data_IF_959826659292
#
_entry.id   IF_959826659292
#
_cell.length_a   1.000
_cell.length_b   1.000
_cell.length_c   1.000
_cell.angle_alpha   90.00
_cell.angle_beta   90.00
_cell.angle_gamma   90.00
#
_symmetry.space_group_name_H-M   'P 1'
#
loop_
_entity.id
_entity.type
_entity.pdbx_description
1 polymer ?
#
# COMPACT_ATOMS: atom_id res chain seq x y z
N UNK A 1 9.72 -28.97 7.78
CA UNK A 1 11.14 -28.15 8.49
C UNK A 1 11.94 -28.85 7.41
N UNK A 2 12.23 -29.89 7.89
CA UNK A 2 13.40 -30.46 6.94
C UNK A 2 13.42 -30.41 5.40
N UNK A 3 12.21 -30.35 4.83
CA UNK A 3 12.22 -30.27 3.25
C UNK A 3 12.23 -28.84 3.28
N UNK A 4 11.27 -28.09 3.94
CA UNK A 4 11.44 -26.56 3.69
C UNK A 4 12.96 -26.39 3.74
N UNK A 5 13.61 -26.47 4.58
CA UNK A 5 15.45 -26.03 5.20
C UNK A 5 16.07 -26.60 3.64
N UNK A 6 15.78 -27.56 3.09
CA UNK A 6 16.16 -27.97 1.92
C UNK A 6 16.23 -27.09 0.41
N UNK A 7 14.91 -26.57 0.59
CA UNK A 7 14.48 -25.81 -0.69
C UNK A 7 14.53 -24.48 -0.07
N UNK A 8 14.72 -23.79 1.18
CA UNK A 8 15.66 -22.37 1.41
C UNK A 8 17.25 -22.53 0.88
N UNK A 9 17.73 -23.55 1.26
CA UNK A 9 19.25 -23.76 1.20
C UNK A 9 19.35 -23.67 -0.52
N UNK A 10 18.58 -24.06 -1.50
CA UNK A 10 18.51 -23.58 -3.00
C UNK A 10 18.20 -22.47 -3.26
N UNK A 11 16.80 -21.95 -3.17
CA UNK A 11 16.63 -20.85 -3.49
C UNK A 11 18.04 -19.54 -2.64
N UNK A 12 19.06 -20.32 -1.62
CA UNK A 12 19.75 -19.09 -1.30
C UNK A 12 20.84 -19.58 -1.89
N UNK A 13 21.42 -20.46 -2.58
CA UNK A 13 22.40 -20.45 -3.37
C UNK A 13 22.17 -19.60 -4.88
N UNK A 14 21.21 -19.85 -5.08
CA UNK A 14 20.44 -19.08 -6.20
C UNK A 14 20.73 -17.48 -6.53
N UNK A 15 19.87 -16.95 -5.25
CA UNK A 15 19.71 -15.52 -4.59
C UNK A 15 21.92 -15.07 -4.89
N UNK A 16 22.46 -15.52 -3.70
CA UNK A 16 23.22 -14.83 -3.91
C UNK A 16 24.49 -15.02 -5.47
N UNK A 17 23.72 -15.61 -6.32
CA UNK A 17 24.17 -14.96 -7.58
C UNK A 17 23.93 -13.68 -8.22
N UNK A 18 22.27 -13.14 -7.40
CA UNK A 18 22.13 -11.77 -7.48
C UNK A 18 22.87 -10.50 -6.77
N UNK A 19 23.91 -9.83 -7.64
CA UNK A 19 25.01 -9.32 -7.43
C UNK A 19 24.64 -8.04 -6.54
N UNK A 20 23.00 -7.16 -6.79
CA UNK A 20 22.55 -6.96 -6.57
C UNK A 20 21.85 -6.81 -4.63
N UNK A 21 21.96 -7.96 -4.43
CA UNK A 21 21.51 -8.17 -2.99
C UNK A 21 23.20 -8.21 -2.23
N UNK A 22 22.74 -7.10 -1.27
CA UNK A 22 24.16 -7.36 -0.13
C UNK A 22 24.22 -8.15 1.00
N UNK A 23 22.70 -8.54 1.98
CA UNK A 23 22.89 -9.46 2.66
C UNK A 23 21.44 -10.23 2.54
N UNK A 24 21.10 -10.88 3.04
CA UNK A 24 20.13 -12.07 2.66
C UNK A 24 19.71 -12.96 4.28
N UNK A 25 18.41 -12.64 4.99
CA UNK A 25 18.70 -13.17 5.86
C UNK A 25 17.01 -14.26 6.05
N UNK A 26 16.93 -15.16 6.16
CA UNK A 26 16.16 -16.36 5.80
C UNK A 26 15.48 -16.77 7.59
N UNK A 27 14.09 -17.48 7.64
CA UNK A 27 13.46 -17.54 8.91
C UNK A 27 12.34 -18.44 7.90
N UNK A 28 12.20 -19.48 8.15
CA UNK A 28 11.88 -21.20 8.09
C UNK A 28 10.77 -21.36 9.29
N UNK A 29 9.37 -21.31 9.03
CA UNK A 29 8.43 -22.22 9.90
C UNK A 29 7.47 -20.48 9.83
N UNK A 30 8.09 -19.24 9.16
CA UNK A 30 6.99 -18.11 9.30
C UNK A 30 6.97 -17.28 8.18
N UNK A 31 5.73 -16.49 8.00
CA UNK A 31 5.92 -16.21 6.58
C UNK A 31 5.01 -15.02 7.19
N UNK A 32 4.69 -13.97 6.49
CA UNK A 32 3.48 -12.83 6.29
C UNK A 32 2.01 -13.11 6.33
N UNK A 33 1.99 -14.73 5.65
CA UNK A 33 0.54 -15.06 5.47
C UNK A 33 0.20 -15.89 6.70
N UNK A 34 1.35 -16.17 7.44
CA UNK A 34 0.67 -17.07 8.90
C UNK A 34 2.10 -18.00 9.08
N UNK A 35 2.12 -19.13 10.13
CA UNK A 35 3.00 -19.81 10.64
C UNK A 35 2.44 -21.35 11.03
N UNK A 36 3.87 -21.89 10.20
CA UNK A 36 4.08 -23.51 9.49
C UNK A 36 5.12 -23.97 9.05
N UNK A 37 5.08 -25.31 9.11
CA UNK A 37 6.54 -26.34 8.78
C UNK A 37 6.57 -25.47 7.09
N UNK A 38 5.92 -25.11 6.13
CA UNK A 38 6.26 -25.20 5.41
C UNK A 38 6.42 -23.96 4.75
N UNK A 39 6.36 -23.06 5.46
CA UNK A 39 6.42 -21.66 4.92
C UNK A 39 7.70 -21.15 5.78
N UNK A 40 8.31 -20.06 4.77
CA UNK A 40 9.53 -19.47 5.19
C UNK A 40 9.70 -18.25 4.42
N UNK A 41 10.32 -17.13 5.05
CA UNK A 41 10.54 -15.77 4.34
C UNK A 41 11.44 -15.31 4.39
N UNK A 42 12.03 -14.25 3.43
CA UNK A 42 13.12 -13.85 3.56
C UNK A 42 13.25 -12.13 3.19
N UNK A 43 14.16 -11.76 4.42
CA UNK A 43 14.65 -10.52 4.41
C UNK A 43 15.86 -10.05 3.49
N UNK A 44 15.84 -8.93 2.55
CA UNK A 44 16.84 -9.00 1.53
C UNK A 44 17.23 -7.17 1.90
N UNK A 45 18.27 -7.23 1.98
CA UNK A 45 18.89 -5.75 1.87
C UNK A 45 20.12 -5.70 0.57
N UNK A 46 19.38 -4.81 -0.11
CA UNK A 46 20.29 -4.23 -1.14
C UNK A 46 21.12 -3.45 -1.12
N UNK A 47 22.18 -3.35 -1.70
CA UNK A 47 23.30 -2.65 -1.92
C UNK A 47 22.98 -0.87 -2.08
N UNK A 48 23.80 -0.13 -1.59
CA UNK A 48 23.50 1.19 -1.84
C UNK A 48 23.05 1.68 -3.14
N UNK A 49 21.78 2.49 -2.75
CA UNK A 49 21.77 3.22 -4.36
C UNK A 49 22.73 3.84 -4.89
N UNK A 50 23.98 4.17 -4.59
CA UNK A 50 25.35 4.89 -5.27
C UNK A 50 25.62 3.26 -6.01
N UNK A 51 25.76 2.23 -5.51
CA UNK A 51 26.42 1.57 -6.22
C UNK A 51 25.33 0.61 -7.30
N UNK A 52 24.08 0.91 -7.51
CA UNK A 52 22.96 -0.05 -8.18
C UNK A 52 22.69 1.49 -9.10
N UNK A 53 23.25 2.09 -9.79
CA UNK A 53 22.96 3.39 -11.04
C UNK A 53 22.54 2.97 -12.36
N UNK A 54 22.98 1.62 -12.79
CA UNK A 54 22.93 1.24 -13.96
C UNK A 54 21.49 0.45 -13.99
N UNK A 55 21.31 0.93 -15.73
CA UNK A 55 20.07 -0.24 -16.02
C UNK A 55 19.45 -1.77 -15.90
N UNK A 56 18.55 -1.58 -15.06
CA UNK A 56 18.24 -3.31 -15.25
C UNK A 56 18.95 -3.30 -12.98
N UNK A 57 19.10 -2.67 -12.14
CA UNK A 57 19.56 -2.41 -11.22
C UNK A 57 18.40 -1.82 -9.96
N UNK A 58 17.30 -1.56 -10.50
CA UNK A 58 16.01 -1.38 -9.67
C UNK A 58 15.63 -2.06 -8.85
N UNK A 59 14.86 -1.75 -7.77
CA UNK A 59 14.08 -2.58 -7.15
C UNK A 59 13.13 -3.88 -7.83
N UNK A 60 12.30 -3.23 -8.96
CA UNK A 60 11.60 -3.81 -9.82
C UNK A 60 12.54 -5.20 -10.61
N UNK A 61 13.44 -4.24 -11.06
CA UNK A 61 14.69 -5.27 -12.01
C UNK A 61 15.12 -6.29 -11.06
N UNK A 62 15.40 -6.06 -9.84
CA UNK A 62 16.17 -7.30 -8.96
C UNK A 62 14.82 -8.01 -8.60
N UNK A 63 13.42 -7.93 -8.34
CA UNK A 63 12.51 -8.37 -8.29
C UNK A 63 12.15 -9.88 -9.80
N UNK A 64 12.27 -9.26 -10.73
CA UNK A 64 12.06 -9.93 -11.97
C UNK A 64 13.41 -10.64 -11.86
N UNK A 65 14.47 -10.14 -11.62
CA UNK A 65 15.93 -11.68 -11.40
C UNK A 65 15.24 -12.62 -10.33
N UNK A 66 15.17 -12.56 -9.54
CA UNK A 66 14.52 -12.97 -8.18
C UNK A 66 13.34 -14.56 -8.83
N UNK A 67 12.82 -13.61 -9.31
CA UNK A 67 11.43 -14.67 -10.36
C UNK A 67 11.90 -15.56 -11.05
N UNK A 68 12.83 -14.81 -11.70
CA UNK A 68 13.52 -15.73 -12.85
C UNK A 68 14.46 -16.89 -12.31
N UNK A 69 15.37 -16.15 -11.31
CA UNK A 69 15.92 -17.41 -10.36
C UNK A 69 15.37 -18.70 -9.72
N UNK A 70 14.10 -18.20 -9.24
CA UNK A 70 13.48 -18.80 -8.63
C UNK A 70 12.54 -20.04 -9.39
N UNK A 71 12.05 -19.94 -10.67
CA UNK A 71 10.82 -20.08 -11.71
C UNK A 71 10.97 -22.16 -11.72
N UNK A 72 12.84 -22.38 -11.90
CA UNK A 72 12.68 -23.84 -11.66
C UNK A 72 12.69 -24.27 -10.46
N UNK A 73 12.27 -23.56 -9.35
CA UNK A 73 11.59 -24.67 -8.02
C UNK A 73 10.56 -24.87 -7.71
N UNK A 74 10.21 -25.72 -8.31
CA UNK A 74 9.16 -26.73 -8.16
C UNK A 74 8.31 -27.28 -6.67
N UNK A 75 9.20 -26.90 -5.91
CA UNK A 75 8.93 -27.54 -4.42
C UNK A 75 8.31 -26.47 -3.84
N UNK A 76 8.54 -25.18 -4.41
CA UNK A 76 7.78 -23.92 -3.59
C UNK A 76 7.53 -22.64 -4.75
N UNK A 77 6.57 -22.00 -3.88
CA UNK A 77 5.80 -20.83 -5.13
C UNK A 77 6.49 -19.70 -3.94
N UNK A 78 7.28 -18.61 -4.83
CA UNK A 78 7.68 -18.01 -4.24
C UNK A 78 6.90 -16.20 -5.01
N UNK A 79 6.88 -15.51 -3.53
CA UNK A 79 6.74 -14.03 -3.70
C UNK A 79 7.92 -13.16 -3.14
N UNK A 80 8.36 -11.94 -4.41
CA UNK A 80 9.07 -11.06 -4.10
C UNK A 80 8.29 -9.71 -3.98
N UNK A 81 8.39 -8.94 -2.96
CA UNK A 81 7.89 -7.74 -2.89
C UNK A 81 8.85 -6.41 -2.30
N UNK A 82 8.67 -5.61 -2.52
CA UNK A 82 9.19 -4.42 -1.90
C UNK A 82 8.53 -3.98 -0.87
N UNK A 83 8.61 -3.54 0.47
CA UNK A 83 7.70 -2.78 1.13
C UNK A 83 7.15 -1.61 0.78
N UNK A 84 6.28 -1.12 1.20
CA UNK A 84 4.98 0.07 1.15
C UNK A 84 6.56 1.51 1.48
N UNK A 85 5.70 2.37 0.34
CA UNK A 85 6.15 3.69 0.61
C UNK A 85 6.08 4.31 1.88
N UNK A 86 4.63 3.98 2.70
CA UNK A 86 4.50 4.23 3.78
C UNK A 86 4.47 3.09 4.33
N UNK A 87 5.31 3.18 5.73
CA UNK A 87 5.06 2.03 6.83
C UNK A 87 3.91 1.89 7.30
N UNK A 88 3.65 0.66 7.62
CA UNK A 88 2.42 0.29 8.41
C UNK A 88 0.89 0.26 7.53
N UNK A 89 1.21 0.91 6.03
CA UNK A 89 -0.10 0.94 4.63
C UNK A 89 0.47 -0.71 4.16
N UNK A 90 -0.29 -1.51 4.50
CA UNK A 90 -0.09 -3.04 3.93
C UNK A 90 1.27 -3.52 3.94
N UNK A 91 1.70 -4.51 2.86
CA UNK A 91 2.41 -5.82 3.37
C UNK A 91 3.99 -5.50 1.63
N UNK A 92 3.36 -4.55 0.78
CA UNK A 92 3.96 -4.71 -0.11
C UNK A 92 4.15 -3.32 -0.91
N UNK A 93 4.71 -2.72 -2.03
CA UNK A 93 4.16 -1.54 -2.72
C UNK A 93 3.40 -2.47 -3.93
N UNK A 94 1.52 -1.42 -4.35
CA UNK A 94 1.08 -2.02 -4.92
C UNK A 94 -0.31 -2.12 -4.51
N UNK A 95 -1.54 -2.53 -4.90
CA UNK A 95 -2.42 -2.67 -4.56
C UNK A 95 -2.83 -3.68 -3.67
N UNK A 96 -3.54 -3.63 -2.39
CA UNK A 96 -3.81 -4.54 -1.82
C UNK A 96 -5.60 -4.77 -1.47
N UNK A 97 -6.57 -5.91 -2.02
CA UNK A 97 -7.53 -6.36 -1.48
C UNK A 97 -7.65 -7.26 -1.16
N UNK A 98 -9.12 -7.33 -0.10
CA UNK A 98 -9.55 -8.79 0.55
C UNK A 98 -10.69 -8.75 -0.52
N UNK A 99 -11.42 -10.00 -0.93
CA UNK A 99 -12.15 -10.75 -1.47
C UNK A 99 -13.19 -11.36 -0.41
N UNK A 100 -14.30 -10.91 -0.03
CA UNK A 100 -15.20 -11.18 1.21
C UNK A 100 -15.82 -12.24 0.41
N UNK A 101 -16.34 -13.14 1.12
CA UNK A 101 -17.60 -13.99 1.34
C UNK A 101 -18.15 -13.39 2.17
N UNK A 102 -19.62 -13.13 1.78
CA UNK A 102 -20.98 -12.75 2.32
C UNK A 102 -21.75 -14.11 3.24
N UNK A 103 -21.57 -15.38 2.53
CA UNK A 103 -22.18 -16.72 2.64
C UNK A 103 -21.72 -16.84 4.03
N UNK A 104 -20.47 -17.35 4.33
CA UNK A 104 -19.68 -17.76 5.14
C UNK A 104 -19.91 -19.51 4.51
N UNK A 105 -20.01 -19.91 3.19
CA UNK A 105 -20.02 -20.65 2.50
C UNK A 105 -18.95 -21.83 2.58
N UNK A 106 -18.68 -22.70 1.71
CA UNK A 106 -17.51 -23.43 1.57
C UNK A 106 -16.64 -23.20 0.98
N UNK A 107 -15.21 -23.23 1.79
CA UNK A 107 -14.14 -22.58 1.67
C UNK A 107 -13.27 -22.64 -0.03
N UNK A 108 -13.43 -24.00 -0.11
CA UNK A 108 -12.68 -24.33 -1.16
C UNK A 108 -13.57 -24.00 -2.68
N UNK A 109 -15.13 -23.53 -2.42
CA UNK A 109 -16.03 -23.03 -3.61
C UNK A 109 -15.45 -21.30 -3.41
N UNK A 110 -15.42 -20.64 -2.33
CA UNK A 110 -14.99 -19.41 -2.13
C UNK A 110 -13.88 -19.27 -2.96
N UNK A 111 -12.46 -20.15 -2.85
CA UNK A 111 -11.19 -20.28 -3.26
C UNK A 111 -11.16 -20.26 -4.97
N UNK A 112 -12.21 -20.97 -5.66
CA UNK A 112 -12.36 -21.16 -6.56
C UNK A 112 -13.10 -19.88 -7.35
N UNK A 113 -13.55 -18.86 -6.86
CA UNK A 113 -14.40 -17.77 -6.97
C UNK A 113 -12.87 -16.69 -7.03
N UNK A 114 -12.42 -16.99 -6.11
CA UNK A 114 -11.22 -16.30 -6.09
C UNK A 114 -10.24 -16.14 -7.00
N UNK A 115 -9.98 -17.33 -7.55
CA UNK A 115 -8.96 -17.66 -8.61
C UNK A 115 -9.03 -16.91 -9.93
N UNK A 116 -10.92 -17.38 -10.31
CA UNK A 116 -11.22 -16.89 -11.51
C UNK A 116 -11.20 -14.93 -11.85
N UNK A 117 -11.23 -14.43 -10.30
CA UNK A 117 -11.18 -12.90 -10.30
C UNK A 117 -9.70 -12.63 -10.57
N UNK A 118 -8.55 -13.48 -9.38
CA UNK A 118 -7.12 -12.87 -10.11
C UNK A 118 -6.97 -13.59 -11.57
N UNK A 119 -7.27 -14.49 -11.77
CA UNK A 119 -7.11 -14.85 -13.58
C UNK A 119 -7.73 -13.64 -14.71
N UNK A 120 -8.90 -13.21 -14.02
CA UNK A 120 -9.75 -12.30 -14.41
C UNK A 120 -8.71 -10.45 -14.64
N UNK A 121 -8.19 -10.42 -13.44
CA UNK A 121 -7.50 -9.20 -13.00
C UNK A 121 -6.00 -9.51 -13.91
N UNK A 122 -5.72 -10.50 -13.99
CA UNK A 122 -4.31 -10.63 -14.71
C UNK A 122 -4.09 -10.83 -16.04
N UNK A 123 -5.53 -10.34 -16.71
CA UNK A 123 -5.52 -10.08 -18.48
C UNK A 123 -5.29 -8.89 -18.25
N UNK A 124 -5.39 -8.22 -17.57
CA UNK A 124 -6.49 -6.60 -17.56
C UNK A 124 -4.76 -5.66 -17.77
N UNK A 125 -4.48 -5.29 -19.04
CA UNK A 125 -3.38 -4.14 -19.33
C UNK A 125 -2.83 -3.47 -18.27
N UNK A 126 -4.03 -2.85 -17.34
CA UNK A 126 -3.39 -2.24 -16.18
C UNK A 126 -2.59 -2.87 -14.97
N UNK A 127 -2.86 -4.13 -15.42
CA UNK A 127 -2.14 -5.08 -13.87
C UNK A 127 -1.05 -5.66 -14.60
N UNK A 128 -0.27 -5.33 -13.25
CA UNK A 128 1.01 -6.14 -13.86
C UNK A 128 1.20 -7.47 -13.36
N UNK A 129 1.23 -7.45 -12.14
CA UNK A 129 1.07 -8.64 -11.00
C UNK A 129 0.28 -9.03 -10.42
N UNK A 130 -1.07 -9.77 -9.70
CA UNK A 130 -1.58 -10.22 -9.43
C UNK A 130 -1.62 -11.55 -8.47
N UNK A 131 -1.43 -11.77 -7.22
CA UNK A 131 -1.67 -12.67 -6.55
C UNK A 131 -2.31 -12.99 -5.19
N UNK A 132 -2.70 -14.33 -5.03
CA UNK A 132 -2.91 -14.62 -3.89
C UNK A 132 -2.05 -15.70 -3.00
N UNK A 133 -1.69 -15.59 -1.31
CA UNK A 133 -1.15 -16.64 -1.21
C UNK A 133 -2.31 -17.97 -0.14
N UNK A 134 -3.16 -17.40 -0.48
CA UNK A 134 -4.01 -18.16 0.15
C UNK A 134 -4.04 -19.80 -0.46
N UNK A 135 -4.23 -20.94 0.30
CA UNK A 135 -4.42 -22.52 -0.20
C UNK A 135 -5.48 -22.94 0.57
N UNK A 136 -6.44 -23.75 0.28
CA UNK A 136 -7.57 -24.39 0.59
C UNK A 136 -7.13 -25.75 0.38
N UNK A 137 -6.13 -26.15 -0.13
CA UNK A 137 -6.13 -27.76 -0.37
C UNK A 137 -4.76 -28.19 1.03
N UNK A 138 -4.63 -27.78 1.40
CA UNK A 138 -3.19 -27.91 2.81
C UNK A 138 -3.62 -29.04 3.08
N UNK A 139 -3.00 -30.14 3.37
CA UNK A 139 -2.86 -31.55 3.83
C UNK A 139 -3.33 -31.18 5.25
N UNK A 140 -4.23 -31.89 5.74
CA UNK A 140 -4.73 -31.60 7.41
C UNK A 140 -4.87 -33.17 7.24
N UNK A 141 -5.34 -33.33 9.21
CA UNK A 141 -5.88 -34.63 9.49
C UNK A 141 -7.26 -34.23 10.25
N UNK A 142 -8.20 -34.72 9.79
CA UNK A 142 -9.59 -34.58 10.96
C UNK A 142 -9.14 -35.46 11.99
N UNK A 143 -9.34 -34.89 13.24
CA UNK A 143 -8.95 -35.80 14.52
C UNK A 143 -10.80 -36.24 15.00
N UNK A 144 -10.88 -37.33 14.81
CA UNK A 144 -12.17 -37.95 15.59
C UNK A 144 -12.26 -38.40 17.02
N UNK A 145 -13.14 -38.11 18.10
CA UNK A 145 -12.31 -38.98 19.03
C UNK A 145 -13.36 -39.70 19.52
N UNK A 146 -13.83 -40.83 19.82
CA UNK A 146 -14.86 -41.68 20.31
C UNK A 146 -15.01 -40.98 21.61
N UNK A 147 -16.07 -40.03 22.01
CA UNK A 147 -16.68 -39.79 23.41
C UNK A 147 -17.05 -40.92 24.35
N UNK A 148 -17.44 -41.71 23.44
CA UNK A 148 -18.12 -43.20 24.07
C UNK A 148 -17.11 -43.72 25.03
N UNK A 149 -16.15 -44.17 24.47
CA UNK A 149 -14.99 -45.19 24.97
C UNK A 149 -13.65 -44.25 25.68
N UNK A 150 -13.97 -42.71 25.70
CA UNK A 150 -13.54 -42.20 26.34
C UNK A 150 -14.27 -41.99 27.88
N UNK A 151 -15.63 -42.22 27.87
CA UNK A 151 -16.53 -41.71 29.45
C UNK A 151 -16.18 -43.61 29.96
N UNK A 152 -16.36 -44.56 29.07
CA UNK A 152 -15.81 -46.13 29.73
C UNK A 152 -14.60 -46.40 29.88
N UNK A 153 -13.82 -45.23 29.61
CA UNK A 153 -12.36 -46.11 29.82
C UNK A 153 -11.90 -45.06 31.59
N UNK A 154 -12.70 -43.92 31.46
CA UNK A 154 -13.01 -42.37 32.56
C UNK A 154 -11.65 -41.69 32.26
N UNK A 155 -11.48 -41.55 30.88
CA UNK A 155 -10.13 -40.49 30.04
C UNK A 155 -11.53 -39.18 29.57
N UNK A 156 -10.99 -38.19 30.09
CA UNK A 156 -11.77 -37.24 29.74
C UNK A 156 -11.20 -36.93 28.30
N UNK A 157 -11.88 -36.52 27.17
CA UNK A 157 -11.67 -35.86 26.01
C UNK A 157 -10.97 -34.71 25.56
N UNK A 158 -11.06 -34.00 26.57
CA UNK A 158 -9.81 -33.13 26.41
C UNK A 158 -8.01 -33.53 27.15
N UNK A 159 -8.25 -34.25 27.93
CA UNK A 159 -6.68 -34.88 28.15
C UNK A 159 -6.67 -35.59 27.09
N UNK A 160 -7.60 -36.03 26.28
CA UNK A 160 -6.67 -36.75 25.07
C UNK A 160 -6.14 -35.62 23.91
N UNK A 161 -7.21 -34.53 23.62
CA UNK A 161 -6.59 -33.49 22.84
C UNK A 161 -5.54 -33.16 23.65
N UNK A 162 -5.36 -32.50 24.62
CA UNK A 162 -4.26 -32.06 25.40
C UNK A 162 -2.73 -32.80 24.77
N UNK A 163 -2.98 -34.50 25.51
CA UNK A 163 -1.73 -35.52 25.33
C UNK A 163 -1.38 -35.51 23.61
N UNK A 164 -2.48 -35.52 23.01
CA UNK A 164 -2.33 -35.47 21.51
C UNK A 164 -1.44 -33.90 20.76
N UNK A 165 -1.40 -33.12 21.59
CA UNK A 165 -0.92 -31.59 21.14
C UNK A 165 0.21 -31.84 21.94
N UNK A 166 0.29 -32.17 22.84
CA UNK A 166 2.19 -32.69 23.37
C UNK A 166 2.74 -33.35 22.80
N UNK A 167 2.30 -34.04 22.24
CA UNK A 167 2.89 -35.75 21.56
C UNK A 167 3.48 -34.69 19.83
N UNK A 168 2.35 -33.99 19.06
CA UNK A 168 2.58 -33.47 18.04
C UNK A 168 3.20 -32.04 17.93
N UNK A 169 2.51 -31.22 18.68
CA UNK A 169 2.85 -29.25 18.38
C UNK A 169 3.80 -29.75 19.74
N UNK A 170 4.00 -30.39 20.49
CA UNK A 170 5.03 -29.55 21.75
C UNK A 170 3.71 -29.18 22.73
N UNK A 171 4.48 -28.97 24.10
CA UNK A 171 3.42 -28.32 25.34
C UNK A 171 4.87 -27.66 26.02
N UNK A 172 4.72 -26.22 25.96
CA UNK A 172 5.48 -25.21 26.86
C UNK A 172 5.34 -25.80 28.17
N UNK A 173 6.83 -25.63 28.55
CA UNK A 173 6.86 -26.62 30.07
C UNK A 173 7.41 -25.16 31.02
N UNK A 174 8.16 -24.22 30.55
CA UNK A 174 8.78 -23.09 31.59
C UNK A 174 9.97 -22.27 30.53
N UNK A 175 10.37 -21.24 31.43
CA UNK A 175 11.57 -20.64 30.70
C UNK A 175 12.64 -20.30 31.98
N UNK A 176 13.89 -20.38 30.87
CA UNK A 176 14.89 -20.48 31.58
C UNK A 176 16.20 -19.08 30.84
N UNK A 177 16.72 -18.33 31.48
CA UNK A 177 17.31 -17.17 31.60
C UNK A 177 18.54 -17.37 31.23
N UNK A 178 19.92 -17.32 29.88
CA UNK A 178 20.71 -17.57 30.05
C UNK A 178 21.56 -16.55 28.69
N UNK A 179 22.79 -15.95 29.30
CA UNK A 179 23.34 -15.33 28.52
C UNK A 179 22.71 -13.90 28.09
N UNK A 180 21.77 -13.68 28.74
CA UNK A 180 21.08 -12.19 28.90
C UNK A 180 19.78 -12.24 27.88
N UNK A 181 19.43 -13.44 27.59
CA UNK A 181 18.60 -14.12 27.00
C UNK A 181 16.98 -15.09 27.19
N UNK A 182 16.12 -14.89 27.06
CA UNK A 182 14.92 -16.07 27.80
C UNK A 182 15.29 -16.81 26.36
N UNK A 183 15.09 -18.00 27.12
CA UNK A 183 14.79 -19.41 26.07
C UNK A 183 13.73 -20.12 26.96
N UNK A 184 13.01 -20.32 25.53
CA UNK A 184 11.48 -21.22 26.02
C UNK A 184 11.91 -22.75 26.11
N UNK A 185 11.04 -23.72 27.29
CA UNK A 185 11.52 -25.11 27.02
C UNK A 185 10.45 -25.98 26.92
N UNK A 186 10.27 -26.02 25.53
CA UNK A 186 9.24 -27.27 25.17
C UNK A 186 9.81 -28.69 24.97
N UNK A 187 8.56 -29.36 25.37
CA UNK A 187 8.99 -30.84 25.49
C UNK A 187 7.77 -31.42 24.43
N UNK A 188 8.15 -32.29 23.38
CA UNK A 188 7.55 -33.03 22.22
C UNK A 188 8.20 -33.77 22.20
N UNK A 189 7.28 -35.07 21.40
CA UNK A 189 7.74 -36.11 21.21
C UNK A 189 9.06 -36.01 20.40
N UNK A 190 9.99 -37.33 20.05
CA UNK A 190 10.80 -37.52 19.15
C UNK A 190 10.16 -37.48 17.74
N UNK A 191 10.71 -37.04 16.76
CA UNK A 191 10.62 -37.25 15.05
C UNK A 191 9.77 -38.53 14.90
N UNK A 192 10.68 -39.60 15.05
CA UNK A 192 10.43 -40.89 15.11
C UNK A 192 9.49 -41.41 15.51
N UNK A 193 8.86 -40.76 16.87
CA UNK A 193 7.26 -40.87 17.11
C UNK A 193 6.23 -40.27 17.13
N UNK A 194 6.40 -39.78 15.52
CA UNK A 194 5.34 -39.02 15.00
C UNK A 194 5.39 -38.43 13.17
N UNK A 195 6.14 -39.81 12.58
CA UNK A 195 5.96 -39.62 11.63
C UNK A 195 4.74 -40.24 10.85
N UNK A 196 4.07 -40.89 11.27
CA UNK A 196 2.87 -41.26 11.03
C UNK A 196 1.84 -41.76 11.51
N UNK A 197 0.55 -41.65 11.09
CA UNK A 197 -0.64 -42.18 12.27
C UNK A 197 -0.82 -43.63 12.78
N UNK A 198 0.23 -44.41 12.47
CA UNK A 198 0.82 -45.57 13.26
C UNK A 198 1.10 -45.06 14.96
N UNK A 199 2.06 -44.04 14.99
CA UNK A 199 2.71 -43.68 16.33
C UNK A 199 1.85 -43.44 17.39
N UNK A 200 0.07 -43.25 16.78
CA UNK A 200 -1.13 -43.00 17.56
C UNK A 200 -0.93 -44.16 18.86
N UNK A 201 -0.23 -45.69 18.41
CA UNK A 201 -0.06 -47.15 19.18
C UNK A 201 0.95 -46.55 20.08
N UNK A 202 1.69 -45.67 20.01
CA UNK A 202 2.94 -45.76 21.15
C UNK A 202 2.65 -43.99 21.80
N UNK A 203 1.85 -43.37 22.14
CA UNK A 203 1.55 -42.66 22.55
C UNK A 203 0.29 -43.14 23.53
N UNK A 204 0.63 -42.62 24.84
CA UNK A 204 -0.30 -43.19 25.72
C UNK A 204 -0.95 -41.63 26.99
N UNK A 205 -2.43 -42.09 27.07
CA UNK A 205 -2.86 -40.74 28.28
C UNK A 205 -3.19 -41.60 29.54
N UNK A 206 -3.41 -40.74 30.49
CA UNK A 206 -3.54 -41.55 31.83
C UNK A 206 -5.00 -41.82 31.99
N UNK A 207 -5.51 -42.61 32.07
CA UNK A 207 -7.53 -43.33 32.59
C UNK A 207 -7.35 -42.50 34.24
N UNK A 208 -8.02 -42.59 34.53
CA UNK A 208 -9.25 -42.31 36.07
C UNK A 208 -8.44 -43.48 37.37
N UNK A 209 -8.33 -44.55 36.98
CA UNK A 209 -7.63 -45.51 37.65
C UNK A 209 -6.17 -45.53 37.78
N UNK A 210 -5.85 -44.54 37.32
CA UNK A 210 -4.30 -44.23 37.18
C UNK A 210 -3.46 -45.15 36.09
N UNK A 211 -4.37 -46.14 35.25
CA UNK A 211 -3.69 -46.97 34.30
C UNK A 211 -3.20 -46.15 32.88
N UNK A 212 -2.40 -46.01 32.23
CA UNK A 212 -2.02 -45.99 30.65
C UNK A 212 -2.61 -46.77 29.57
N UNK A 213 -3.65 -45.82 29.12
CA UNK A 213 -4.29 -46.63 27.62
C UNK A 213 -3.73 -46.06 26.01
N UNK A 214 -3.20 -46.20 25.24
CA UNK A 214 -2.59 -45.91 24.21
C UNK A 214 -3.77 -45.02 23.09
N UNK A 215 -3.75 -43.85 22.95
CA UNK A 215 -4.47 -42.98 21.96
C UNK A 215 -5.62 -43.34 21.12
N UNK A 216 -4.64 -43.95 20.42
CA UNK A 216 -4.96 -45.21 19.02
C UNK A 216 -6.64 -45.87 19.70
N UNK A 217 -6.83 -45.87 21.04
CA UNK A 217 -8.37 -46.39 21.11
C UNK A 217 -9.19 -45.25 21.15
N UNK A 218 -9.27 -44.42 20.99
CA UNK A 218 -10.15 -42.97 21.78
C UNK A 218 -9.84 -41.83 20.25
N UNK A 219 -8.76 -42.35 19.58
CA UNK A 219 -8.83 -41.07 18.64
C UNK A 219 -8.52 -41.97 16.84
N UNK A 220 -9.29 -41.13 15.94
CA UNK A 220 -8.89 -41.64 14.53
C UNK A 220 -9.01 -40.38 13.47
N UNK A 221 -7.65 -40.68 13.25
CA UNK A 221 -6.90 -39.66 12.35
C UNK A 221 -7.24 -40.04 10.52
N UNK A 222 -8.23 -39.03 10.20
CA UNK A 222 -8.72 -39.02 8.84
C UNK A 222 -7.95 -37.83 8.34
N UNK A 223 -7.35 -38.74 6.86
CA UNK A 223 -6.45 -37.16 5.72
C UNK A 223 -7.23 -36.69 5.29
N UNK A 224 -7.17 -35.18 5.44
CA UNK A 224 -8.39 -34.77 4.56
C UNK A 224 -7.36 -33.08 4.25
N UNK A 225 -7.87 -32.01 3.12
CA UNK A 225 -8.02 -31.11 2.80
C UNK A 225 -8.15 -29.85 3.06
N UNK A 226 -7.51 -28.72 3.48
CA UNK A 226 -8.28 -27.35 4.12
C UNK A 226 -7.23 -26.42 4.19
N UNK A 227 -7.85 -25.34 4.50
CA UNK A 227 -7.69 -23.87 4.38
C UNK A 227 -6.44 -23.88 5.55
N UNK A 228 -5.16 -23.15 5.16
CA UNK A 228 -3.54 -23.48 5.98
C UNK A 228 -4.25 -22.35 7.21
N UNK A 229 -5.08 -21.28 6.80
CA UNK A 229 -5.77 -20.49 7.52
C UNK A 229 -6.31 -19.60 7.32
N UNK A 230 -7.40 -18.80 7.67
CA UNK A 230 -8.48 -18.69 7.68
C UNK A 230 -8.26 -16.64 8.23
N UNK A 231 -8.46 -16.05 7.19
CA UNK A 231 -8.52 -14.27 7.66
C UNK A 231 -9.87 -14.07 7.85
N UNK A 232 -10.20 -13.41 8.51
CA UNK A 232 -11.59 -12.09 8.77
C UNK A 232 -11.14 -10.86 8.39
N UNK A 233 -11.41 -9.91 7.56
CA UNK A 233 -11.92 -8.88 7.32
C UNK A 233 -13.21 -8.06 7.42
N UNK A 234 -13.60 -7.06 8.09
CA UNK A 234 -15.10 -6.88 8.59
C UNK A 234 -15.84 -7.81 9.12
N UNK A 235 -15.41 -8.83 9.50
CA UNK A 235 -16.20 -9.95 10.20
C UNK A 235 -16.80 -11.20 9.41
N UNK A 236 -16.29 -11.08 7.72
CA UNK A 236 -16.23 -11.72 6.58
C UNK A 236 -15.00 -12.66 6.57
N UNK A 237 -15.18 -13.91 6.14
CA UNK A 237 -14.20 -14.65 5.74
C UNK A 237 -13.82 -13.91 4.62
N UNK A 238 -11.96 -13.52 4.42
CA UNK A 238 -11.64 -13.07 3.46
C UNK A 238 -10.17 -14.04 2.69
N UNK A 239 -10.15 -13.42 1.33
CA UNK A 239 -8.78 -13.83 1.02
C UNK A 239 -7.93 -12.32 0.39
N UNK A 240 -6.56 -12.48 0.85
CA UNK A 240 -5.85 -11.26 0.37
C UNK A 240 -5.46 -11.62 -0.90
N UNK A 241 -5.75 -10.45 -1.50
CA UNK A 241 -5.38 -10.42 -3.44
C UNK A 241 -4.30 -9.13 -3.14
N UNK A 242 -2.91 -9.88 -3.65
CA UNK A 242 -1.75 -8.51 -3.63
C UNK A 242 -1.41 -8.50 -5.12
N UNK A 243 -1.05 -7.38 -5.00
CA UNK A 243 -0.57 -7.28 -7.22
C UNK A 243 0.04 -5.51 -6.91
N UNK A 244 0.64 -5.04 -8.25
CA UNK A 244 1.02 -4.29 -8.94
C UNK A 244 0.72 -3.40 -10.41
N UNK A 245 0.34 -2.03 -10.40
CA UNK A 245 0.49 -1.75 -11.18
C UNK A 245 1.06 -2.04 -12.59
N UNK A 246 0.93 -2.43 -13.72
CA UNK A 246 1.66 -2.35 -15.14
C UNK A 246 2.65 -1.59 -15.31
N UNK A 247 3.94 -2.04 -15.90
CA UNK A 247 4.47 -0.36 -16.31
C UNK A 247 3.89 0.48 -17.14
N UNK A 248 4.15 1.91 -16.69
CA UNK A 248 2.98 2.99 -17.35
C UNK A 248 1.73 3.32 -16.62
N UNK A 249 1.52 2.28 -15.99
CA UNK A 249 -0.11 2.86 -15.47
C UNK A 249 0.29 3.04 -13.98
N UNK A 250 -0.80 4.22 -13.43
CA UNK A 250 -0.87 4.55 -12.19
C UNK A 250 -1.37 3.57 -11.29
N UNK A 251 -1.70 3.75 -10.31
CA UNK A 251 -2.05 2.94 -8.75
C UNK A 251 -4.00 3.51 -8.88
N UNK A 252 -4.02 4.64 -9.36
CA UNK A 252 -5.49 5.36 -9.74
C UNK A 252 -6.14 4.15 -10.59
N UNK A 253 -5.63 3.97 -11.97
CA UNK A 253 -6.13 3.49 -13.00
C UNK A 253 -5.93 1.54 -12.73
N UNK A 254 -5.14 1.14 -11.92
CA UNK A 254 -5.27 -0.30 -11.67
C UNK A 254 -6.80 -0.56 -10.25
N UNK A 255 -6.60 0.61 -9.71
CA UNK A 255 -7.74 0.57 -8.59
C UNK A 255 -9.16 0.51 -9.74
N UNK A 256 -9.50 1.17 -10.79
CA UNK A 256 -10.29 1.69 -11.06
C UNK A 256 -10.71 0.26 -12.09
N UNK A 257 -9.64 -0.67 -12.70
CA UNK A 257 -9.74 -1.44 -13.45
C UNK A 257 -10.09 -3.24 -12.46
N UNK A 258 -9.81 -2.71 -11.46
CA UNK A 258 -9.92 -3.68 -10.55
C UNK A 258 -11.33 -3.36 -9.86
N UNK A 259 -11.96 -2.67 -9.72
CA UNK A 259 -13.39 -2.12 -9.54
C UNK A 259 -14.67 -2.32 -10.94
N UNK A 260 -14.06 -2.13 -12.07
CA UNK A 260 -14.34 -2.44 -13.25
C UNK A 260 -14.54 -4.22 -13.77
N UNK A 261 -13.54 -5.23 -13.32
CA UNK A 261 -13.68 -6.65 -13.10
C UNK A 261 -14.41 -7.27 -12.21
N UNK A 262 -14.10 -6.59 -11.29
CA UNK A 262 -15.03 -7.05 -10.13
C UNK A 262 -16.80 -7.48 -10.29
N UNK A 263 -17.09 -5.84 -10.82
CA UNK A 263 -18.40 -6.04 -11.68
C UNK A 263 -18.99 -7.10 -12.70
N UNK A 264 -17.82 -7.18 -13.71
CA UNK A 264 -18.22 -8.50 -14.22
C UNK A 264 -18.18 -9.81 -13.82
N UNK A 265 -17.37 -10.25 -12.50
CA UNK A 265 -16.61 -11.20 -12.54
C UNK A 265 -16.97 -11.73 -11.01
N UNK A 266 -17.16 -10.75 -10.38
CA UNK A 266 -17.76 -11.22 -9.15
C UNK A 266 -19.47 -11.07 -8.60
N UNK A 267 -19.56 -12.91 -8.06
CA UNK A 267 -21.16 -13.01 -8.23
C UNK A 267 -21.80 -11.98 -6.54
N UNK A 268 -22.63 -11.99 -6.76
CA UNK A 268 -23.42 -11.10 -5.67
C UNK A 268 -23.48 -11.64 -4.34
N UNK A 269 -22.56 -12.97 -4.10
CA UNK A 269 -22.12 -13.69 -2.51
C UNK A 269 -20.97 -12.87 -2.29
N UNK A 270 -20.29 -12.70 -3.27
CA UNK A 270 -18.52 -12.06 -2.96
C UNK A 270 -18.85 -10.74 -3.14
N UNK A 271 -17.88 -9.82 -2.08
CA UNK A 271 -17.58 -8.29 -2.23
C UNK A 271 -16.10 -8.58 -2.49
N UNK A 272 -15.54 -6.89 -2.13
CA UNK A 272 -14.15 -6.83 -2.03
C UNK A 272 -14.19 -5.84 -1.36
N UNK A 273 -12.71 -5.22 -0.51
CA UNK A 273 -12.36 -3.91 -0.27
C UNK A 273 -10.80 -3.74 -0.29
N UNK A 274 -10.57 -2.92 -0.52
CA UNK A 274 -9.59 -2.39 -0.46
C UNK A 274 -8.77 -2.44 0.74
N UNK A 275 -7.51 -3.25 0.77
CA UNK A 275 -6.68 -2.84 2.19
C UNK A 275 -5.70 -1.80 2.54
N UNK A 276 -4.67 -1.57 3.28
CA UNK A 276 -3.13 -0.88 3.15
C UNK A 276 -3.61 0.36 2.91
N UNK A 277 -2.63 0.86 1.50
CA UNK A 277 -2.11 2.29 1.07
C UNK A 277 -3.71 2.33 0.23
N UNK A 278 -4.14 1.33 -0.64
CA UNK A 278 -5.20 1.34 -1.79
C UNK A 278 -6.69 1.64 -1.14
N UNK A 279 -6.65 1.53 -0.24
CA UNK A 279 -7.75 2.18 0.86
C UNK A 279 -7.87 3.69 0.90
N UNK A 280 -6.79 4.05 1.40
CA UNK A 280 -6.42 5.25 1.51
C UNK A 280 -6.89 6.15 0.10
N UNK A 281 -6.54 5.76 -1.19
CA UNK A 281 -6.45 6.42 -2.37
C UNK A 281 -7.35 5.98 -3.26
N UNK A 282 -8.28 4.84 -3.07
CA UNK A 282 -9.92 4.70 -2.98
C UNK A 282 -10.68 5.55 -2.82
N UNK A 283 -10.44 6.37 -1.37
CA UNK A 283 -11.23 6.88 -0.61
C UNK A 283 -10.79 8.33 -1.24
N UNK A 284 -9.32 8.54 -1.13
CA UNK A 284 -8.93 9.76 -2.24
C UNK A 284 -9.58 10.25 -3.62
N UNK A 285 -9.34 9.36 -3.84
CA UNK A 285 -9.67 9.57 -5.22
C UNK A 285 -11.14 9.97 -5.41
N UNK A 286 -11.83 9.17 -4.62
CA UNK A 286 -13.11 9.91 -4.89
C UNK A 286 -14.06 10.95 -4.24
N UNK A 287 -12.77 11.70 -3.55
CA UNK A 287 -13.22 12.72 -2.55
C UNK A 287 -11.88 14.15 -2.99
N UNK A 288 -11.19 13.56 -3.66
CA UNK A 288 -10.32 15.03 -4.14
C UNK A 288 -10.87 15.84 -4.74
N UNK A 289 -11.93 15.81 -5.55
CA UNK A 289 -12.69 16.87 -6.21
C UNK A 289 -13.18 17.97 -5.74
N UNK A 290 -14.01 17.04 -4.61
CA UNK A 290 -14.78 17.39 -3.31
C UNK A 290 -14.10 18.64 -2.46
N UNK A 291 -12.24 18.06 -2.43
CA UNK A 291 -11.65 18.43 -0.83
C UNK A 291 -10.98 20.06 -2.21
N UNK A 292 -10.76 19.77 -3.15
CA UNK A 292 -10.15 21.16 -4.12
C UNK A 292 -11.17 21.98 -4.19
N UNK A 293 -12.97 21.45 -4.52
CA UNK A 293 -13.84 22.81 -4.46
C UNK A 293 -13.94 23.03 -3.03
N UNK A 294 -13.99 22.49 -2.21
CA UNK A 294 -13.86 23.23 -1.04
C UNK A 294 -13.25 24.42 -0.55
N UNK A 295 -11.48 24.14 -0.91
CA UNK A 295 -10.52 24.19 -0.68
C UNK A 295 -11.18 26.04 -1.57
N UNK A 296 -10.77 25.84 -3.06
CA UNK A 296 -11.32 26.75 -4.18
C UNK A 296 -12.67 27.90 -3.25
N UNK A 297 -13.48 27.27 -2.31
CA UNK A 297 -14.60 27.56 -2.10
C UNK A 297 -13.90 28.85 -0.59
N UNK A 298 -13.13 28.02 0.32
CA UNK A 298 -12.65 28.81 1.42
C UNK A 298 -11.61 29.99 1.06
N UNK A 299 -10.99 29.71 0.37
CA UNK A 299 -10.00 30.81 -0.76
C UNK A 299 -11.08 32.02 -1.14
N UNK A 300 -11.58 31.79 -1.60
CA UNK A 300 -12.58 32.85 -2.67
C UNK A 300 -13.21 33.69 -1.09
N UNK A 301 -13.78 32.83 -0.30
CA UNK A 301 -14.63 33.79 0.61
C UNK A 301 -13.77 34.09 1.25
N UNK A 302 -12.35 33.98 1.90
CA UNK A 302 -11.09 34.52 2.66
C UNK A 302 -10.97 35.69 2.16
N UNK A 303 -10.84 35.68 0.47
CA UNK A 303 -10.30 36.61 -0.25
C UNK A 303 -11.41 37.58 -0.37
N UNK A 304 -13.08 36.76 -0.28
CA UNK A 304 -14.33 38.70 -0.22
C UNK A 304 -13.87 39.20 0.65
N UNK A 305 -13.77 38.56 1.95
CA UNK A 305 -13.30 39.53 2.93
C UNK A 305 -12.60 40.58 2.80
N UNK A 306 -11.52 39.83 2.44
CA UNK A 306 -10.14 40.79 2.66
C UNK A 306 -9.70 41.67 1.65
N UNK A 307 -11.01 41.86 0.28
CA UNK A 307 -10.92 42.95 -0.69
C UNK A 307 -12.06 43.47 -0.43
N UNK A 308 -13.09 43.35 0.57
CA UNK A 308 -14.35 43.47 0.29
C UNK A 308 -15.29 43.91 -0.87
N UNK A 309 -14.77 42.47 -1.59
CA UNK A 309 -15.42 42.73 -3.38
C UNK A 309 -16.04 41.25 -3.49
N UNK A 310 -16.76 40.99 -4.21
CA UNK A 310 -17.17 39.25 -5.10
C UNK A 310 -16.29 39.15 -6.28
N UNK A 311 -15.84 40.50 -6.56
CA UNK A 311 -15.54 40.33 -7.81
C UNK A 311 -13.95 40.45 -8.10
N UNK A 312 -13.00 40.82 -7.58
CA UNK A 312 -11.31 40.75 -7.68
C UNK A 312 -11.08 39.47 -7.29
N UNK A 313 -11.52 38.53 -6.21
CA UNK A 313 -11.33 37.29 -6.09
C UNK A 313 -11.04 36.31 -7.03
N UNK A 314 -12.18 37.02 -8.39
CA UNK A 314 -11.93 35.50 -9.57
C UNK A 314 -10.77 36.13 -10.02
N UNK A 315 -10.20 37.17 -10.36
CA UNK A 315 -8.98 37.69 -11.02
C UNK A 315 -7.37 36.44 -10.25
N UNK A 316 -7.79 36.26 -8.85
CA UNK A 316 -6.63 35.53 -8.46
C UNK A 316 -6.71 33.77 -8.77
N UNK A 317 -8.30 33.59 -8.20
CA UNK A 317 -8.63 32.35 -8.49
C UNK A 317 -8.67 31.55 -9.92
N UNK A 318 -9.04 32.49 -11.08
CA UNK A 318 -8.60 31.70 -12.40
C UNK A 318 -6.71 31.62 -12.94
N UNK A 319 -5.75 32.05 -12.27
CA UNK A 319 -4.75 31.83 -12.63
C UNK A 319 -4.36 30.42 -11.75
N UNK A 320 -5.16 30.22 -10.71
CA UNK A 320 -4.71 28.59 -10.54
C UNK A 320 -4.73 27.61 -11.48
N UNK A 321 -5.46 27.39 -11.66
CA UNK A 321 -5.45 26.55 -13.19
C UNK A 321 -4.23 26.53 -13.88
N UNK A 322 -3.76 27.13 -14.02
CA UNK A 322 -2.26 27.42 -15.59
C UNK A 322 -1.38 26.45 -14.04
N UNK A 323 -1.40 27.18 -12.55
CA UNK A 323 -0.43 26.47 -11.71
C UNK A 323 -0.40 24.91 -11.68
N UNK A 324 -1.89 23.98 -11.68
CA UNK A 324 -1.80 23.32 -11.95
C UNK A 324 -1.77 22.20 -12.91
N UNK A 325 -1.83 23.27 -14.28
CA UNK A 325 -1.14 22.29 -15.67
C UNK A 325 0.19 22.23 -15.69
N UNK A 326 0.85 23.43 -14.88
CA UNK A 326 2.58 23.28 -14.80
C UNK A 326 3.22 22.28 -14.47
N UNK A 327 1.87 21.74 -13.04
CA UNK A 327 2.41 20.48 -11.78
C UNK A 327 2.31 19.75 -12.51
N UNK A 328 1.01 18.95 -13.58
CA UNK A 328 1.09 17.93 -14.59
C UNK A 328 1.98 18.11 -15.59
N UNK A 329 2.32 19.29 -16.00
CA UNK A 329 3.44 18.90 -17.09
C UNK A 329 5.12 18.99 -17.12
N UNK A 330 4.62 18.91 -15.44
CA UNK A 330 6.20 18.71 -15.22
C UNK A 330 6.32 17.47 -14.42
N UNK A 331 5.36 16.75 -13.76
CA UNK A 331 5.26 15.40 -13.45
C UNK A 331 5.15 14.41 -14.68
N UNK A 332 4.50 14.89 -16.14
CA UNK A 332 4.79 14.33 -17.25
C UNK A 332 6.15 13.91 -17.78
N UNK A 333 6.86 15.13 -17.93
CA UNK A 333 8.27 15.54 -18.53
C UNK A 333 8.76 14.77 -17.41
N UNK A 334 9.29 14.82 -16.30
CA UNK A 334 9.64 13.90 -15.43
C UNK A 334 9.48 12.15 -15.36
N UNK A 335 8.40 11.69 -15.68
CA UNK A 335 7.78 10.58 -15.49
C UNK A 335 7.40 10.19 -14.40
N UNK A 336 6.75 10.81 -14.09
CA UNK A 336 6.28 10.90 -12.22
C UNK A 336 5.12 10.81 -12.47
N UNK A 337 4.18 9.87 -11.32
CA UNK A 337 2.64 9.67 -11.52
C UNK A 337 1.88 10.72 -10.41
N UNK A 338 0.67 10.59 -10.74
CA UNK A 338 -0.45 11.42 -10.01
C UNK A 338 -0.36 10.27 -8.81
N UNK A 339 0.28 10.36 -7.56
CA UNK A 339 0.33 9.66 -6.33
C UNK A 339 0.08 11.13 -5.22
N UNK A 340 -0.31 10.03 -3.93
CA UNK A 340 -0.62 10.91 -2.87
C UNK A 340 0.01 12.41 -2.39
N UNK A 341 1.17 12.07 -2.84
CA UNK A 341 2.28 13.15 -2.43
C UNK A 341 2.26 14.34 -3.62
N UNK A 342 2.14 13.77 -5.03
CA UNK A 342 1.48 14.59 -5.96
C UNK A 342 0.22 15.61 -5.46
N UNK A 343 -0.71 15.06 -5.17
CA UNK A 343 -1.93 15.62 -4.83
C UNK A 343 -1.80 16.38 -3.87
N UNK A 344 -1.25 16.47 -2.52
CA UNK A 344 -0.85 17.02 -1.86
C UNK A 344 0.17 18.73 -2.11
N UNK A 345 1.19 18.20 -2.87
CA UNK A 345 1.78 19.12 -4.09
C UNK A 345 0.60 19.96 -4.20
N UNK A 346 -0.11 19.95 -5.50
CA UNK A 346 -1.14 20.15 -6.03
C UNK A 346 -2.03 21.47 -4.62
N UNK A 347 -2.52 20.72 -3.72
CA UNK A 347 -3.16 21.54 -2.56
C UNK A 347 -2.38 22.48 -2.51
N UNK A 348 -1.22 22.25 -2.10
CA UNK A 348 -0.40 23.61 -1.64
C UNK A 348 0.72 24.53 -2.67
N UNK A 349 0.43 24.55 -3.64
CA UNK A 349 0.10 24.94 -4.93
C UNK A 349 -0.34 26.53 -5.09
N UNK A 350 -1.82 25.62 -4.83
CA UNK A 350 -3.31 26.48 -5.03
C UNK A 350 -2.79 27.94 -3.46
N UNK A 351 -2.47 27.26 -2.33
CA UNK A 351 -2.19 28.75 -1.43
C UNK A 351 -1.20 29.49 -1.81
N UNK A 352 -0.01 29.18 -2.31
CA UNK A 352 1.30 29.63 -2.75
C UNK A 352 0.78 30.63 -4.05
N UNK A 353 0.21 30.34 -4.98
CA UNK A 353 -0.19 31.49 -6.09
C UNK A 353 -1.25 32.36 -5.90
N UNK A 354 -2.26 31.54 -4.85
CA UNK A 354 -3.02 32.52 -4.58
C UNK A 354 -2.10 34.13 -3.79
N UNK A 355 -1.08 33.68 -2.78
CA UNK A 355 -0.41 34.64 -1.97
C UNK A 355 0.09 35.75 -3.15
N UNK A 356 0.47 34.76 -4.26
CA UNK A 356 1.43 35.79 -5.25
C UNK A 356 0.58 36.56 -5.91
N UNK A 357 -0.41 36.12 -6.04
CA UNK A 357 -1.81 36.97 -6.87
C UNK A 357 -2.18 38.41 -6.33
N UNK A 358 -2.74 37.39 -4.45
CA UNK A 358 -3.24 39.26 -3.64
C UNK A 358 -2.41 40.02 -3.94
N UNK A 359 -1.09 40.15 -3.59
CA UNK A 359 -0.25 40.74 -3.44
C UNK A 359 0.20 41.53 -4.57
N UNK A 360 0.19 40.92 -5.79
CA UNK A 360 -0.49 42.03 -6.92
C UNK A 360 -1.67 42.69 -7.15
N UNK A 361 -2.78 42.18 -6.64
CA UNK A 361 -3.97 42.69 -7.04
C UNK A 361 -4.21 43.70 -5.83
N UNK A 362 -3.58 43.75 -4.56
CA UNK A 362 -3.64 44.36 -3.53
C UNK A 362 -3.14 45.59 -3.65
N UNK A 363 -1.97 45.86 -4.54
CA UNK A 363 -1.29 47.34 -5.09
C UNK A 363 -1.77 47.63 -6.38
N UNK A 364 -2.57 46.60 -7.03
CA UNK A 364 -3.14 47.61 -8.41
C UNK A 364 -4.40 48.49 -7.45
N UNK A 365 -5.32 47.55 -6.90
CA UNK A 365 -6.45 47.98 -5.93
C UNK A 365 -5.77 49.38 -5.14
N UNK A 366 -4.76 49.83 -4.43
CA UNK A 366 -4.03 50.80 -3.95
C UNK A 366 -3.62 51.83 -5.03
N UNK A 367 -3.26 51.54 -6.08
CA UNK A 367 -2.81 52.24 -7.15
C UNK A 367 -3.98 53.33 -7.58
N UNK A 368 -4.97 52.06 -8.45
CA UNK A 368 -6.82 52.91 -8.28
C UNK A 368 -7.32 53.61 -7.93
N UNK A 369 -6.89 53.52 -6.21
CA UNK A 369 -7.66 54.29 -5.04
C UNK A 369 -6.34 56.06 -5.23
N UNK A 370 -5.42 55.82 -5.59
CA UNK A 370 -4.87 56.72 -5.72
C UNK A 370 -5.37 57.90 -6.77
N UNK A 371 -5.96 57.01 -7.79
CA UNK A 371 -6.41 57.89 -8.93
C UNK A 371 -5.96 57.89 -10.44
N UNK A 372 -5.12 56.05 -10.31
CA UNK A 372 -4.65 56.04 -11.65
C UNK A 372 -5.87 55.24 -12.35
N UNK A 373 -5.66 55.67 -14.04
CA UNK A 373 -6.67 54.57 -15.07
C UNK A 373 -6.28 53.37 -14.30
N UNK A 374 -6.89 52.22 -15.01
CA UNK A 374 -7.48 50.78 -14.65
C UNK A 374 -5.74 50.25 -15.01
N UNK A 375 -5.46 50.68 -16.50
CA UNK A 375 -4.40 49.78 -17.49
C UNK A 375 -3.01 50.69 -16.72
N UNK A 376 -3.07 51.93 -16.17
CA UNK A 376 -1.95 51.68 -15.31
C UNK A 376 -1.70 51.37 -13.94
N UNK A 377 -2.95 51.06 -13.34
CA UNK A 377 -2.75 50.76 -11.86
C UNK A 377 -2.50 49.18 -12.22
N UNK A 378 -2.76 48.29 -12.86
CA UNK A 378 -2.15 47.11 -12.95
C UNK A 378 -1.19 47.06 -13.95
N UNK A 379 -0.64 48.01 -14.69
CA UNK A 379 0.81 47.98 -15.11
C UNK A 379 1.63 48.46 -14.43
N UNK A 380 1.60 49.82 -13.29
CA UNK A 380 2.17 49.45 -11.86
C UNK A 380 2.57 48.62 -11.14
N UNK A 381 1.81 47.79 -11.18
CA UNK A 381 1.51 46.17 -10.11
C UNK A 381 2.58 45.46 -10.57
N UNK A 382 2.36 45.55 -11.81
CA UNK A 382 3.14 44.18 -12.35
C UNK A 382 4.46 44.37 -12.20
N UNK A 383 5.32 45.97 -12.74
CA UNK A 383 6.59 46.56 -12.81
C UNK A 383 6.83 46.55 -11.21
N UNK A 384 6.23 46.90 -10.73
CA UNK A 384 6.81 47.07 -8.66
C UNK A 384 7.18 45.94 -8.04
N UNK A 385 5.84 45.25 -8.49
CA UNK A 385 5.66 43.64 -7.22
C UNK A 385 6.85 42.38 -8.62
N UNK A 386 6.86 42.68 -9.87
CA UNK A 386 7.56 41.89 -10.19
C UNK A 386 8.83 41.13 -9.68
N UNK A 387 9.70 42.38 -8.67
CA UNK A 387 11.18 41.61 -8.33
C UNK A 387 11.02 40.90 -6.95
N UNK A 388 9.89 41.54 -6.40
CA UNK A 388 9.58 40.31 -4.56
C UNK A 388 8.61 39.40 -5.28
N UNK A 389 7.74 39.07 -6.43
CA UNK A 389 7.31 38.03 -6.69
C UNK A 389 8.38 36.55 -7.35
N UNK A 390 9.43 37.51 -8.10
CA UNK A 390 10.15 36.48 -8.78
C UNK A 390 11.34 36.28 -7.09
N UNK A 391 11.70 36.90 -6.62
CA UNK A 391 12.17 36.27 -5.38
C UNK A 391 12.17 35.45 -4.62
N UNK A 392 10.55 35.30 -4.39
CA UNK A 392 10.28 34.52 -3.78
C UNK A 392 10.11 33.23 -4.33
N UNK A 393 9.54 33.22 -5.70
CA UNK A 393 9.03 32.02 -6.71
C UNK A 393 10.63 31.68 -6.62
N UNK A 394 11.40 31.62 -6.94
CA UNK A 394 13.08 31.42 -6.97
C UNK A 394 13.79 30.80 -5.65
N UNK A 395 13.46 31.71 -4.62
CA UNK A 395 13.87 31.35 -3.48
C UNK A 395 13.58 29.94 -2.88
N UNK A 396 11.98 29.74 -3.43
CA UNK A 396 11.39 28.41 -2.92
C UNK A 396 11.32 27.30 -3.86
N UNK A 397 11.66 27.85 -5.23
CA UNK A 397 12.31 26.69 -6.30
C UNK A 397 13.67 26.16 -6.06
N UNK A 398 14.74 27.10 -5.87
CA UNK A 398 15.55 26.89 -5.30
C UNK A 398 15.83 25.88 -4.24
N UNK A 399 15.04 26.23 -3.15
CA UNK A 399 14.84 25.62 -1.75
C UNK A 399 14.10 23.95 -2.11
N UNK A 400 13.65 23.90 -3.13
CA UNK A 400 12.66 22.18 -3.17
C UNK A 400 13.66 21.49 -4.52
N UNK A 401 14.85 22.22 -5.28
CA UNK A 401 15.69 21.53 -5.65
C UNK A 401 16.50 20.15 -4.88
N UNK A 402 17.11 20.64 -4.22
CA UNK A 402 17.46 19.03 -3.29
C UNK A 402 16.61 18.25 -2.99
N UNK A 403 15.18 18.88 -3.03
CA UNK A 403 13.78 17.13 -2.26
C UNK A 403 13.73 16.74 -3.99
N UNK A 404 13.56 17.54 -5.11
CA UNK A 404 13.03 17.46 -6.17
C UNK A 404 14.31 15.76 -7.23
N UNK A 405 15.26 16.25 -6.51
CA UNK A 405 16.95 15.40 -6.40
C UNK A 405 17.41 14.33 -5.89
N UNK A 406 16.17 14.48 -4.61
CA UNK A 406 16.51 13.57 -3.59
C UNK A 406 17.14 11.82 -4.44
N UNK A 407 18.02 10.67 -3.55
CA UNK A 407 17.90 9.86 -4.11
C UNK A 407 17.68 8.98 -2.63
N UNK A 408 17.67 8.20 -2.81
CA UNK A 408 17.20 6.86 -1.64
C UNK A 408 15.97 6.80 -1.30
N UNK A 409 15.75 5.87 -0.17
CA UNK A 409 14.55 5.49 0.77
C UNK A 409 13.52 6.96 1.01
N UNK A 410 12.27 6.61 0.52
CA UNK A 410 11.02 7.59 0.04
C UNK A 410 11.63 8.50 -0.83
N UNK A 411 12.59 8.93 -1.81
CA UNK A 411 12.79 9.63 -2.46
C UNK A 411 11.53 9.90 -3.11
N UNK A 412 11.09 8.59 -3.91
CA UNK A 412 9.89 9.05 -4.88
C UNK A 412 8.69 9.39 -4.58
N UNK A 413 8.37 9.66 -3.24
CA UNK A 413 7.33 10.66 -2.60
C UNK A 413 8.02 12.22 -2.40
N UNK A 414 8.96 12.37 -2.39
CA UNK A 414 9.67 14.05 -1.87
C UNK A 414 9.58 14.57 -3.49
N UNK A 415 10.06 13.36 -4.61
CA UNK A 415 10.06 14.26 -6.01
C UNK A 415 9.49 14.38 -6.54
N UNK A 416 8.31 13.36 -6.53
CA UNK A 416 6.75 13.85 -6.86
C UNK A 416 5.97 15.25 -6.21
N UNK A 417 6.31 15.15 -4.79
CA UNK A 417 5.88 16.61 -4.45
C UNK A 417 6.35 17.44 -4.50
N UNK A 418 7.82 17.56 -4.80
CA UNK A 418 8.77 18.79 -5.25
C UNK A 418 8.43 18.90 -6.78
N UNK A 419 8.67 17.55 -7.71
CA UNK A 419 8.45 18.51 -9.22
C UNK A 419 7.30 19.06 -9.60
N UNK A 420 6.25 18.25 -8.39
CA UNK A 420 4.73 19.10 -9.15
C UNK A 420 4.80 20.66 -8.51
N UNK A 421 5.20 20.92 -7.19
CA UNK A 421 5.72 22.43 -6.71
C UNK A 421 6.11 22.79 -7.66
N UNK A 422 7.24 22.66 -8.25
CA UNK A 422 8.21 23.44 -8.76
C UNK A 422 7.47 23.70 -9.99
N UNK A 423 7.17 22.52 -11.01
CA UNK A 423 6.37 23.25 -11.93
C UNK A 423 5.57 24.06 -12.18
N UNK A 424 3.95 23.64 -11.03
CA UNK A 424 3.20 24.78 -10.43
C UNK A 424 3.89 26.16 -10.28
N UNK A 425 4.82 26.16 -9.49
CA UNK A 425 5.55 27.86 -9.26
C UNK A 425 6.13 28.40 -10.87
N UNK A 426 6.45 27.38 -11.46
CA UNK A 426 6.94 27.94 -12.89
C UNK A 426 6.48 28.61 -13.69
N UNK A 427 5.63 27.80 -13.86
CA UNK A 427 4.52 27.90 -15.00
C UNK A 427 3.29 28.90 -14.87
N UNK A 428 3.16 28.48 -13.26
CA UNK A 428 1.97 29.17 -12.72
C UNK A 428 2.35 30.46 -12.42
N UNK A 429 3.47 31.54 -12.16
CA UNK A 429 3.87 32.39 -11.68
C UNK A 429 4.14 33.35 -13.16
N UNK A 430 4.74 32.65 -14.05
CA UNK A 430 4.59 33.13 -15.19
C UNK A 430 3.36 33.72 -16.34
N UNK A 431 2.53 32.49 -15.82
CA UNK A 431 1.06 32.86 -16.46
C UNK A 431 0.32 33.86 -15.53
N UNK A 432 0.74 33.80 -13.87
CA UNK A 432 -0.01 35.02 -13.12
C UNK A 432 0.48 36.03 -13.37
N UNK A 433 1.89 36.70 -13.94
CA UNK A 433 2.28 37.74 -14.36
C UNK A 433 1.40 38.43 -15.34
N UNK A 434 1.19 37.93 -16.22
CA UNK A 434 0.36 38.28 -17.62
C UNK A 434 -1.22 38.08 -17.35
N UNK A 435 -1.95 37.12 -16.57
CA UNK A 435 -3.32 37.09 -16.62
C UNK A 435 -3.63 37.65 -15.46
N UNK A 436 -2.82 37.84 -14.10
CA UNK A 436 -3.92 38.34 -13.54
C UNK A 436 -4.39 40.22 -13.43
N UNK A 437 -3.21 40.79 -13.83
CA UNK A 437 -3.36 42.31 -14.71
C UNK A 437 -4.31 42.93 -15.28
N UNK A 438 -3.94 41.52 -16.42
CA UNK A 438 -5.25 41.69 -17.90
C UNK A 438 -7.02 41.43 -16.75
N UNK A 439 -7.07 40.59 -15.69
CA UNK A 439 -7.98 40.19 -15.07
C UNK A 439 -8.40 40.88 -14.17
N UNK A 440 -7.49 41.88 -13.11
CA UNK A 440 -7.92 42.78 -12.84
C UNK A 440 -8.53 43.64 -13.18
N UNK A 441 -8.03 44.62 -14.47
CA UNK A 441 -8.75 45.09 -15.56
C UNK A 441 -10.27 44.95 -15.47
N UNK A 442 -10.40 43.64 -15.97
CA UNK A 442 -11.81 43.53 -16.14
C UNK A 442 -12.81 43.18 -14.71
N UNK A 443 -12.23 42.80 -13.99
CA UNK A 443 -13.52 42.33 -12.62
C UNK A 443 -13.15 44.07 -12.24
N UNK A 444 -12.07 44.49 -12.16
CA UNK A 444 -12.15 45.83 -11.40
C UNK A 444 -13.21 46.82 -12.23
N UNK A 445 -13.32 46.86 -13.46
CA UNK A 445 -13.95 47.77 -14.17
C UNK A 445 -15.55 47.02 -13.90
N UNK A 446 -16.12 45.98 -14.04
CA UNK A 446 -17.61 45.12 -13.23
C UNK A 446 -17.82 46.19 -12.40
N UNK A 447 -16.85 45.79 -11.21
CA UNK A 447 -17.08 45.96 -9.92
C UNK A 447 -17.46 48.09 -9.69
N UNK A 448 -17.08 48.88 -10.39
CA UNK A 448 -16.60 49.87 -10.43
C UNK A 448 -18.27 50.07 -11.43
N UNK A 449 -18.39 49.64 -12.56
CA UNK A 449 -19.51 49.43 -13.07
C UNK A 449 -20.92 49.45 -12.25
N UNK A 450 -20.91 48.17 -11.31
CA UNK A 450 -22.06 47.75 -9.99
C UNK A 450 -22.33 48.17 -9.17
N UNK A 451 -20.91 49.27 -8.79
CA UNK A 451 -21.32 50.20 -7.76
C UNK A 451 -21.82 51.95 -8.03
N UNK A 452 -21.85 52.10 -9.32
CA UNK A 452 -22.15 53.05 -10.25
C UNK A 452 -24.09 53.17 -10.62
N UNK A 453 -24.76 52.03 -10.91
CA UNK A 453 -26.07 51.26 -10.22
C UNK A 453 -26.17 51.18 -9.18
#
# INVERSE_FOLDING_TARGET
MAQTNKVMARINNRLDSISEIEYSGAVGGFSFSGSGPSQAMYFMTLKDWNQRKDEGQSVDDVIGKIYAATADVPDATVFAMSPPMIAGYGMGNGFELYLQDKTGGDVAAFKKEADKFVEALSRRPEIGEVYSSFAADYPQYWVDIDAAKCEQSGVSPADVLSTLSGYYTGSYVSDFNRFSKLYHVTMQAPAEYRINTESLNLMYVRTSDGSMAPLSQFVRLTKTNGPSDLTRFNLFNAIAINGSPASGYSSGQAIKAIGETAREVLPATCSYEFGGLSREESKTTNNAAMIFMLCMVLIYLILCALYESVFIPFAVLLSVPCGLMGSFLFAWMFGLENNIYMQTGLIMIIGLLAKTAILLTEYAGKRRSEGMTLAQAAYSAAKVRLRPILMTVLSMVFGLIPLMMAHGVGANGSRSLATGVIGGMIVGTLALLFLVPSLFITFQYIQERVKRN
#
